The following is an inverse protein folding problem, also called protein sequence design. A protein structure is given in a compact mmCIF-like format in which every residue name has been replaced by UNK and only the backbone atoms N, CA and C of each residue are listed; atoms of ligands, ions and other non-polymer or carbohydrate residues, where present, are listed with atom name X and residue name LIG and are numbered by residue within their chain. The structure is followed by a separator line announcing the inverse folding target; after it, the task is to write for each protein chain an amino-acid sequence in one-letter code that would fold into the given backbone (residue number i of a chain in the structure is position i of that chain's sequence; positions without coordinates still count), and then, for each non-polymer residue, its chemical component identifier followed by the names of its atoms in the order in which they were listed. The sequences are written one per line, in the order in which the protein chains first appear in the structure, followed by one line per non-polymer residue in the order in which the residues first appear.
data_IF_278662263108
#
_entry.id   IF_278662263108
#
_cell.length_a   1.000
_cell.length_b   1.000
_cell.length_c   1.000
_cell.angle_alpha   90.00
_cell.angle_beta   90.00
_cell.angle_gamma   90.00
#
_symmetry.space_group_name_H-M   'P 1'
#
loop_
_entity.id
_entity.type
_entity.pdbx_description
1 polymer ?
#
# COMPACT_ATOMS: atom_id res chain seq x y z
N UNK A 1 -5.19 4.84 -0.87
CA UNK A 1 -5.24 3.97 -2.33
C UNK A 1 -5.96 2.71 -1.79
N UNK A 2 -6.25 2.22 -2.77
CA UNK A 2 -7.21 0.77 -2.77
C UNK A 2 -6.66 -0.41 -2.47
N UNK A 3 -4.83 -0.61 -2.45
CA UNK A 3 -4.63 -1.57 -1.77
C UNK A 3 -4.02 -1.50 -0.38
N UNK A 4 -3.65 -0.37 0.17
CA UNK A 4 -4.02 -0.01 1.38
C UNK A 4 -5.42 -0.40 1.91
N UNK A 5 -6.09 -0.08 1.90
CA UNK A 5 -7.55 -0.60 2.29
C UNK A 5 -7.71 -2.12 2.05
N UNK A 6 -7.41 -2.91 1.30
CA UNK A 6 -7.82 -4.10 1.07
C UNK A 6 -6.70 -4.89 2.11
N UNK A 7 -5.35 -4.28 1.80
CA UNK A 7 -4.00 -5.01 2.76
C UNK A 7 -4.47 -4.88 4.17
N UNK A 8 -4.49 -3.98 4.53
CA UNK A 8 -4.47 -3.64 5.96
C UNK A 8 -5.42 -4.46 6.86
N UNK A 9 -6.44 -4.33 6.31
CA UNK A 9 -7.81 -5.85 6.38
C UNK A 9 -7.46 -6.98 6.53
N UNK A 10 -6.20 -7.24 6.00
CA UNK A 10 -5.69 -9.13 6.34
C UNK A 10 -4.79 -8.83 7.24
N UNK A 11 -4.20 -7.39 8.03
CA UNK A 11 -3.16 -8.28 8.95
C UNK A 11 -3.57 -8.14 10.49
N UNK A 12 -3.10 -9.04 10.96
CA UNK A 12 -3.33 -9.17 12.53
C UNK A 12 -2.32 -8.14 13.31
N UNK A 13 -3.28 -7.88 14.26
CA UNK A 13 -2.36 -6.28 15.34
C UNK A 13 -0.98 -7.23 15.61
N UNK A 14 0.05 -6.14 15.75
CA UNK A 14 1.62 -6.84 16.10
C UNK A 14 2.27 -7.97 14.89
N UNK A 15 1.67 -7.86 13.59
CA UNK A 15 2.05 -8.39 12.61
C UNK A 15 3.09 -7.38 11.60
N UNK A 16 4.09 -7.65 11.26
CA UNK A 16 4.60 -6.95 10.14
C UNK A 16 4.54 -7.74 8.73
N UNK A 17 4.26 -6.85 8.06
CA UNK A 17 3.85 -7.34 6.44
C UNK A 17 4.51 -5.91 5.64
N UNK A 18 5.12 -7.03 4.42
CA UNK A 18 5.41 -6.31 3.15
C UNK A 18 4.58 -6.27 2.12
N UNK A 19 3.78 -5.26 1.80
CA UNK A 19 2.94 -5.28 0.39
C UNK A 19 3.48 -4.58 -0.63
N UNK A 20 3.17 -5.31 -1.94
CA UNK A 20 3.26 -5.26 -3.06
C UNK A 20 2.32 -4.71 -3.75
N UNK A 21 2.07 -3.31 -3.89
CA UNK A 21 0.73 -3.01 -4.21
C UNK A 21 0.99 -2.67 -5.78
N UNK A 22 0.33 -3.02 -7.01
CA UNK A 22 0.37 -2.70 -8.40
C UNK A 22 -0.24 -1.36 -8.71
N UNK A 23 0.33 -0.52 -9.87
CA UNK A 23 -0.11 0.59 -9.49
C UNK A 23 -1.95 1.12 -9.92
N UNK A 24 -1.93 -0.42 -10.23
CA UNK A 24 -3.66 0.00 -10.64
C UNK A 24 -4.94 0.03 -9.34
N UNK A 25 -4.01 -0.33 -8.42
CA UNK A 25 -4.45 -0.56 -6.46
C UNK A 25 -3.55 0.73 -5.67
N UNK A 26 -2.80 1.43 -6.80
CA UNK A 26 -2.19 2.83 -6.15
C UNK A 26 -2.81 3.86 -7.06
N UNK A 27 -1.76 4.71 -7.83
CA UNK A 27 -1.52 6.26 -8.02
C UNK A 27 -2.41 6.02 -9.74
N UNK A 28 -2.36 4.34 -9.93
CA UNK A 28 -2.32 4.61 -11.62
C UNK A 28 -1.60 4.78 -12.84
N UNK A 29 -2.17 5.57 -13.43
CA UNK A 29 -1.34 5.80 -14.80
C UNK A 29 -1.13 8.01 -14.49
N UNK A 30 -2.03 8.15 -13.65
CA UNK A 30 -1.41 8.85 -13.28
C UNK A 30 -0.13 9.42 -12.12
N UNK A 31 0.16 8.62 -11.14
CA UNK A 31 1.13 8.82 -10.34
C UNK A 31 0.61 9.53 -9.63
N UNK A 32 1.73 9.66 -8.42
CA UNK A 32 1.58 10.82 -7.45
C UNK A 32 2.61 11.97 -7.05
N UNK A 33 2.39 13.20 -7.60
CA UNK A 33 3.47 14.56 -7.21
C UNK A 33 4.65 14.14 -7.93
N UNK A 34 5.79 14.43 -7.45
CA UNK A 34 7.07 14.04 -8.44
C UNK A 34 7.91 12.60 -8.54
N UNK A 35 7.33 12.07 -6.70
CA UNK A 35 8.23 11.01 -6.66
C UNK A 35 7.37 9.80 -6.72
N UNK A 36 6.57 9.75 -7.33
CA UNK A 36 6.06 8.74 -7.93
C UNK A 36 5.48 8.73 -9.32
N UNK A 37 5.90 7.90 -10.25
CA UNK A 37 5.45 8.22 -11.92
C UNK A 37 4.08 7.07 -11.52
N UNK A 38 4.35 7.35 -13.51
CA UNK A 38 2.92 6.50 -14.13
C UNK A 38 3.27 5.14 -13.66
N UNK A 39 2.43 4.01 -13.93
CA UNK A 39 2.36 2.62 -13.24
C UNK A 39 2.98 1.86 -12.50
N UNK A 40 3.89 2.84 -11.53
CA UNK A 40 4.34 2.37 -10.56
C UNK A 40 4.21 1.75 -9.84
N UNK A 41 4.69 -0.04 -9.35
CA UNK A 41 4.27 -1.31 -8.18
C UNK A 41 4.91 0.10 -7.22
N UNK A 42 4.28 0.09 -5.64
CA UNK A 42 4.58 0.78 -4.70
C UNK A 42 4.88 -0.42 -3.83
N UNK A 43 6.03 -0.40 -2.89
CA UNK A 43 6.51 -1.09 -2.19
C UNK A 43 6.65 -0.55 -0.59
N UNK A 44 5.96 -1.40 0.29
CA UNK A 44 5.29 -0.77 1.96
C UNK A 44 5.78 -1.83 2.80
N UNK A 45 6.77 -1.51 3.77
CA UNK A 45 7.17 -2.28 5.03
C UNK A 45 5.67 -1.55 6.07
N UNK A 46 4.91 -2.83 6.90
CA UNK A 46 3.70 -1.57 7.51
C UNK A 46 3.85 -2.91 8.62
N UNK A 47 4.37 -1.95 9.80
CA UNK A 47 4.41 -2.87 10.91
C UNK A 47 2.82 -2.07 11.69
N UNK A 48 1.38 -3.13 12.11
CA UNK A 48 -0.22 -2.84 12.54
C UNK A 48 0.55 -2.94 13.85
N UNK A 49 0.06 -1.48 14.64
CA UNK A 49 0.34 -1.53 16.15
C UNK A 49 -0.84 -2.26 17.02
N UNK A 50 -2.01 -1.24 16.61
CA UNK A 50 -3.41 -1.18 16.92
C UNK A 50 -4.62 -1.14 16.15
N UNK A 51 -5.45 -1.64 16.35
CA UNK A 51 -7.03 -1.63 15.50
C UNK A 51 -8.18 -1.25 16.57
N UNK A 52 -8.23 0.19 16.29
CA UNK A 52 -9.13 0.66 16.85
C UNK A 52 -10.53 0.88 16.74
#
# INVERSE_FOLDING_TARGET
IRGWTEGVQLMKEGAEYRFFIPSQLGYGTRGAGRDIGPNEVLIFDVELLEVV
#
